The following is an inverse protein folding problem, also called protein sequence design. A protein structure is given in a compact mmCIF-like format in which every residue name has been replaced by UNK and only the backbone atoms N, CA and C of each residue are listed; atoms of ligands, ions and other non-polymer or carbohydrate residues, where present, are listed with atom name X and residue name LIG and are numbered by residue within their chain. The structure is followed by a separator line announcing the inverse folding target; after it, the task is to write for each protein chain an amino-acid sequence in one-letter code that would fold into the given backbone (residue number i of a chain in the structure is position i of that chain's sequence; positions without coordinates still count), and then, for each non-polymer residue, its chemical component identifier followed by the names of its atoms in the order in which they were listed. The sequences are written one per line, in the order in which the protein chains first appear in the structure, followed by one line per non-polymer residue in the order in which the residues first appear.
data_IF_513074203634
#
_entry.id   IF_513074203634
#
_cell.length_a   1.000
_cell.length_b   1.000
_cell.length_c   1.000
_cell.angle_alpha   90.00
_cell.angle_beta   90.00
_cell.angle_gamma   90.00
#
_symmetry.space_group_name_H-M   'P 1'
#
loop_
_entity.id
_entity.type
_entity.pdbx_description
1 polymer ?
#
# COMPACT_ATOMS: atom_id res chain seq x y z
N UNK A 1 5.48 -1.81 6.64
CA UNK A 1 4.31 -2.07 7.78
C UNK A 1 3.80 -2.93 7.16
N UNK A 2 2.78 -3.56 7.70
CA UNK A 2 1.90 -4.52 7.10
C UNK A 2 0.72 -3.64 7.27
N UNK A 3 -0.18 -3.00 6.50
CA UNK A 3 -0.97 -1.94 7.18
C UNK A 3 -2.37 -2.40 8.12
N UNK A 4 -2.15 -3.81 8.23
CA UNK A 4 -3.05 -4.75 9.05
C UNK A 4 -1.81 -5.97 9.93
N UNK A 5 -1.77 -5.95 11.34
CA UNK A 5 -1.14 -7.38 11.37
C UNK A 5 -2.30 -8.25 12.15
N UNK A 6 -2.25 -9.34 12.10
CA UNK A 6 -3.21 -10.42 12.69
C UNK A 6 -2.41 -11.04 13.52
N UNK A 7 -2.62 -10.82 14.79
CA UNK A 7 -2.58 -12.03 15.92
C UNK A 7 -3.17 -13.14 16.21
N UNK A 8 -2.79 -14.32 15.81
CA UNK A 8 -3.76 -15.51 16.66
C UNK A 8 -2.90 -15.95 17.77
N UNK A 9 -3.82 -16.37 19.14
CA UNK A 9 -3.47 -17.47 19.52
C UNK A 9 -2.68 -18.71 19.29
N UNK A 10 -1.55 -19.21 19.97
CA UNK A 10 -1.49 -20.60 19.42
C UNK A 10 -2.74 -21.78 19.04
N UNK A 11 -2.92 -22.51 18.42
CA UNK A 11 -3.66 -23.41 17.89
C UNK A 11 -3.99 -24.50 18.99
N UNK A 12 -2.31 -24.89 19.66
CA UNK A 12 -2.93 -26.03 20.34
C UNK A 12 -3.27 -25.83 21.88
N UNK A 13 -4.07 -26.89 22.20
CA UNK A 13 -4.96 -26.91 23.57
C UNK A 13 -3.59 -26.67 24.85
N UNK A 14 -2.98 -25.60 24.83
CA UNK A 14 -1.99 -25.27 25.67
C UNK A 14 -2.52 -23.66 25.69
N UNK A 15 -3.07 -22.57 24.42
CA UNK A 15 -2.68 -21.43 25.21
C UNK A 15 -4.48 -20.90 26.13
N UNK A 16 -3.82 -20.50 27.04
CA UNK A 16 -4.56 -19.79 27.71
C UNK A 16 -5.69 -19.02 27.41
N UNK A 17 -5.25 -17.95 26.29
CA UNK A 17 -6.02 -17.38 25.89
C UNK A 17 -6.68 -18.15 24.88
N UNK A 18 -6.43 -18.70 24.04
CA UNK A 18 -7.41 -19.61 23.46
C UNK A 18 -8.48 -20.26 23.96
N UNK A 19 -8.15 -20.88 25.09
CA UNK A 19 -8.96 -21.42 26.25
C UNK A 19 -9.66 -20.48 26.90
N UNK A 20 -9.73 -19.61 27.13
CA UNK A 20 -10.62 -18.24 27.78
C UNK A 20 -11.59 -17.63 26.78
N UNK A 21 -11.09 -18.25 25.19
CA UNK A 21 -12.05 -17.53 24.46
C UNK A 21 -11.62 -16.43 23.44
N UNK A 22 -9.94 -16.24 23.51
CA UNK A 22 -9.64 -14.60 22.79
C UNK A 22 -9.63 -15.73 21.42
N UNK A 23 -9.82 -14.93 20.30
CA UNK A 23 -10.15 -16.06 18.70
C UNK A 23 -8.73 -15.40 18.31
N UNK A 24 -8.53 -14.47 18.10
CA UNK A 24 -7.49 -13.83 17.68
C UNK A 24 -7.53 -11.78 17.54
N UNK A 25 -6.73 -11.45 17.38
CA UNK A 25 -6.22 -9.59 17.71
C UNK A 25 -6.26 -9.18 15.79
N UNK A 26 -7.43 -8.38 15.40
CA UNK A 26 -6.61 -7.33 14.48
C UNK A 26 -6.46 -5.92 14.56
N UNK A 27 -5.06 -6.01 14.06
CA UNK A 27 -4.42 -4.80 14.63
C UNK A 27 -4.48 -3.71 13.21
N UNK A 28 -4.70 -2.44 12.69
CA UNK A 28 -5.05 -1.95 11.77
C UNK A 28 -4.52 -0.52 11.96
N UNK A 29 -3.70 -0.17 11.28
CA UNK A 29 -3.22 1.29 11.06
C UNK A 29 -3.81 2.07 10.31
N UNK A 30 -4.26 2.99 11.18
CA UNK A 30 -5.35 4.57 10.59
C UNK A 30 -4.86 5.22 9.68
N UNK A 31 -3.68 4.98 9.28
CA UNK A 31 -2.92 6.18 8.29
C UNK A 31 -3.22 5.98 6.93
N UNK A 32 -3.86 5.03 6.76
CA UNK A 32 -4.66 4.66 5.63
C UNK A 32 -5.55 5.64 5.27
N UNK A 33 -6.49 5.86 6.14
CA UNK A 33 -7.43 7.14 6.18
C UNK A 33 -6.91 8.77 5.78
N UNK A 34 -5.88 8.90 5.58
CA UNK A 34 -5.23 10.04 5.03
C UNK A 34 -5.30 10.13 3.64
N UNK A 35 -5.40 8.79 2.84
CA UNK A 35 -5.40 8.51 1.16
C UNK A 35 -6.94 8.29 0.87
N UNK A 36 -7.50 7.47 1.95
CA UNK A 36 -8.88 6.88 1.81
C UNK A 36 -10.00 8.10 0.94
N UNK A 37 -10.69 7.90 -0.01
CA UNK A 37 -11.56 8.80 -0.04
C UNK A 37 -13.08 7.75 -0.72
N UNK A 38 -14.06 7.12 0.12
CA UNK A 38 -14.77 5.67 -0.06
C UNK A 38 -13.67 4.55 -0.31
N UNK A 39 -13.81 4.35 -1.57
CA UNK A 39 -12.98 2.68 -1.80
C UNK A 39 -11.97 3.24 -2.88
N UNK A 40 -11.86 4.65 -3.06
CA UNK A 40 -10.94 5.20 -4.21
C UNK A 40 -9.77 6.02 -3.59
N UNK A 41 -8.01 5.56 -4.07
CA UNK A 41 -7.52 6.06 -3.24
C UNK A 41 -6.30 7.13 -5.08
N UNK A 42 -5.33 7.26 -4.55
CA UNK A 42 -4.38 8.39 -5.36
C UNK A 42 -3.44 7.11 -6.15
N UNK A 43 -3.46 7.48 -7.49
CA UNK A 43 -2.77 6.58 -8.29
C UNK A 43 -3.60 5.07 -8.62
N UNK A 44 -4.64 4.65 -7.67
CA UNK A 44 -5.46 3.53 -8.08
C UNK A 44 -6.03 3.31 -10.06
N UNK A 45 -6.32 4.26 -10.08
CA UNK A 45 -6.42 4.22 -11.95
C UNK A 45 -5.37 3.48 -12.58
N UNK A 46 -6.11 1.99 -13.05
CA UNK A 46 -4.87 1.47 -13.85
C UNK A 46 -4.85 1.58 -15.26
N UNK A 47 -5.81 3.00 -15.37
CA UNK A 47 -5.24 3.18 -17.26
C UNK A 47 -4.23 4.37 -17.14
N UNK A 48 -3.21 4.47 -15.85
CA UNK A 48 -2.43 5.69 -15.54
C UNK A 48 -0.74 4.67 -16.19
N UNK A 49 -1.15 2.79 -16.37
CA UNK A 49 -0.21 2.54 -17.08
C UNK A 49 0.02 2.85 -18.57
N UNK A 50 -0.82 3.15 -19.14
CA UNK A 50 -0.93 3.73 -20.82
C UNK A 50 0.02 5.07 -20.67
N UNK A 51 0.12 5.25 -19.79
CA UNK A 51 1.07 6.87 -19.95
C UNK A 51 2.62 6.61 -20.32
N UNK A 52 2.81 5.30 -20.05
CA UNK A 52 3.91 4.23 -20.52
C UNK A 52 4.16 4.00 -21.79
N UNK A 53 3.02 3.58 -22.68
CA UNK A 53 3.04 3.09 -23.80
C UNK A 53 2.95 4.09 -24.96
N UNK A 54 3.73 3.78 -26.19
CA UNK A 54 3.63 4.59 -26.87
C UNK A 54 2.63 4.67 -27.72
N UNK A 55 2.43 6.31 -28.05
CA UNK A 55 0.79 6.44 -28.60
C UNK A 55 0.47 5.69 -29.62
N UNK A 56 1.19 5.50 -30.30
CA UNK A 56 0.91 4.93 -31.98
C UNK A 56 0.53 3.41 -31.19
N UNK A 57 0.46 2.54 -30.18
CA UNK A 57 0.43 1.23 -29.81
C UNK A 57 -0.78 1.63 -29.20
N UNK A 58 -1.37 2.36 -28.69
CA UNK A 58 -2.23 2.80 -27.87
C UNK A 58 -3.53 3.25 -28.65
N UNK A 59 -2.69 4.30 -29.77
CA UNK A 59 -4.57 4.55 -30.99
C UNK A 59 -4.51 2.92 -31.71
N UNK A 60 -3.36 2.34 -32.00
CA UNK A 60 -3.62 1.00 -32.54
C UNK A 60 -4.86 -0.05 -31.89
N UNK A 61 -4.08 -0.03 -30.35
CA UNK A 61 -5.50 -1.13 -29.91
C UNK A 61 -6.69 -0.48 -29.75
N UNK A 62 -7.29 1.24 -29.67
CA UNK A 62 -8.53 1.83 -29.93
C UNK A 62 -8.80 1.82 -30.73
N UNK A 63 -8.16 1.46 -32.02
CA UNK A 63 -9.09 1.70 -33.17
C UNK A 63 -9.70 -0.11 -33.27
N UNK A 64 -8.71 -1.30 -33.03
CA UNK A 64 -8.87 -2.61 -32.79
C UNK A 64 -10.15 -3.24 -31.79
N UNK A 65 -9.97 -2.44 -30.51
CA UNK A 65 -10.54 -3.16 -29.57
C UNK A 65 -11.68 -2.61 -28.86
N UNK A 66 -12.04 -1.12 -29.69
CA UNK A 66 -13.38 -0.46 -29.14
C UNK A 66 -12.91 -0.50 -27.74
N UNK A 67 -12.23 -0.32 -27.23
CA UNK A 67 -12.83 -0.44 -25.51
C UNK A 67 -11.52 0.22 -24.97
N UNK A 68 -10.99 1.02 -25.48
CA UNK A 68 -9.49 1.63 -24.30
C UNK A 68 -9.75 3.66 -24.85
N UNK A 69 -10.89 3.15 -24.52
CA UNK A 69 -11.23 5.19 -25.08
C UNK A 69 -11.02 6.17 -23.77
N UNK A 70 -9.86 6.11 -23.77
CA UNK A 70 -9.12 6.86 -22.75
C UNK A 70 -8.71 7.92 -23.21
N UNK A 71 -8.70 9.21 -23.38
CA UNK A 71 -8.14 10.20 -23.70
C UNK A 71 -6.79 10.52 -23.22
N UNK A 72 -5.75 10.64 -23.92
CA UNK A 72 -4.27 10.54 -22.99
C UNK A 72 -3.90 11.87 -21.88
N UNK A 73 -4.91 13.06 -22.45
CA UNK A 73 -4.86 14.18 -21.65
C UNK A 73 -5.81 13.82 -20.44
N UNK A 74 -6.61 13.48 -20.51
CA UNK A 74 -7.50 12.54 -19.27
C UNK A 74 -6.74 11.39 -18.56
N UNK A 75 -6.23 11.16 -18.88
CA UNK A 75 -5.14 10.12 -18.20
C UNK A 75 -4.27 10.87 -17.22
N UNK A 76 -3.52 12.00 -17.81
CA UNK A 76 -2.27 12.51 -17.43
C UNK A 76 -3.10 13.64 -16.92
N UNK A 77 -4.46 14.49 -16.86
CA UNK A 77 -4.80 15.37 -15.73
C UNK A 77 -5.40 13.86 -14.64
N UNK A 78 -5.51 13.41 -14.67
CA UNK A 78 -5.87 11.94 -13.57
C UNK A 78 -4.70 11.95 -12.73
N UNK A 79 -3.34 11.44 -13.63
CA UNK A 79 -2.21 11.48 -12.92
C UNK A 79 -1.77 13.17 -12.20
N UNK A 80 -2.13 14.44 -12.77
CA UNK A 80 -2.03 15.39 -11.62
C UNK A 80 -2.93 15.16 -10.61
N UNK A 81 -4.09 14.77 -11.23
CA UNK A 81 -4.76 15.23 -10.16
C UNK A 81 -4.68 14.52 -8.41
N UNK A 82 -4.08 13.55 -8.70
CA UNK A 82 -3.55 11.96 -7.99
C UNK A 82 -2.55 12.95 -6.69
N UNK A 83 -1.58 13.57 -7.23
CA UNK A 83 -0.19 14.40 -7.28
C UNK A 83 -1.11 15.16 -6.58
N UNK A 84 -2.07 16.27 -6.65
CA UNK A 84 -2.56 17.43 -5.85
C UNK A 84 -3.33 16.90 -4.84
N UNK A 85 -3.86 15.38 -4.74
CA UNK A 85 -4.78 14.69 -3.88
C UNK A 85 -3.76 14.83 -2.54
N UNK A 86 -2.87 14.08 -3.34
CA UNK A 86 -1.76 13.30 -2.25
C UNK A 86 -1.00 14.70 -1.43
N UNK A 87 -1.12 15.91 -1.91
CA UNK A 87 -0.41 16.79 -1.48
C UNK A 87 -1.52 17.74 -0.60
N UNK A 88 -2.58 17.80 -1.01
CA UNK A 88 -3.31 18.34 -0.30
C UNK A 88 -4.03 17.51 1.42
N UNK A 89 -3.80 15.76 1.17
CA UNK A 89 -4.17 15.00 2.18
C UNK A 89 -2.95 15.41 3.25
N UNK A 90 -1.41 15.15 2.48
CA UNK A 90 -0.79 14.93 3.86
C UNK A 90 -0.60 16.53 4.57
N UNK A 91 -0.99 17.74 3.82
CA UNK A 91 -0.57 18.89 3.96
C UNK A 91 -2.06 19.22 5.57
N UNK A 92 -3.50 18.79 5.54
CA UNK A 92 -4.37 18.85 6.16
C UNK A 92 -4.11 18.21 7.05
N UNK A 93 -3.98 16.74 7.20
CA UNK A 93 -3.48 15.87 8.01
C UNK A 93 -2.48 15.92 9.11
N UNK A 94 -1.44 17.15 8.90
CA UNK A 94 -0.42 17.20 9.61
C UNK A 94 -0.32 17.69 11.33
N UNK A 95 -1.64 18.15 11.76
CA UNK A 95 -2.06 18.31 13.20
C UNK A 95 -2.68 17.47 13.58
N UNK A 96 -2.56 15.83 13.07
CA UNK A 96 -3.91 14.83 13.27
C UNK A 96 -3.40 13.74 13.74
N UNK A 97 -3.48 12.85 14.86
CA UNK A 97 -2.61 11.44 15.59
C UNK A 97 -3.40 9.89 14.96
N UNK A 98 -2.17 9.46 14.97
CA UNK A 98 -3.24 8.45 14.06
C UNK A 98 -2.83 6.93 14.93
N UNK A 99 -3.31 6.09 15.49
CA UNK A 99 -4.00 5.17 16.31
C UNK A 99 -3.37 3.88 15.58
N UNK A 100 -3.62 3.14 15.70
CA UNK A 100 -4.26 1.54 15.85
C UNK A 100 -5.36 1.13 16.39
N UNK A 101 -6.44 1.00 15.12
CA UNK A 101 -7.75 0.40 15.45
C UNK A 101 -7.19 -1.04 15.86
N UNK A 102 -7.41 -1.35 16.95
CA UNK A 102 -7.74 -2.77 17.63
C UNK A 102 -9.17 -3.67 17.85
N UNK A 103 -9.11 -4.51 17.21
CA UNK A 103 -10.11 -5.44 16.95
C UNK A 103 -10.00 -6.94 17.27
N UNK A 104 -10.45 -6.95 18.39
CA UNK A 104 -10.45 -8.22 18.96
C UNK A 104 -11.46 -9.45 18.88
N UNK A 105 -11.24 -10.72 18.33
CA UNK A 105 -12.50 -11.51 18.30
C UNK A 105 -12.35 -12.47 19.25
N UNK A 106 -13.60 -12.43 19.80
CA UNK A 106 -13.96 -13.22 21.22
C UNK A 106 -14.92 -14.20 20.97
N UNK A 107 -14.76 -15.04 22.07
CA UNK A 107 -15.82 -15.86 22.05
C UNK A 107 -17.27 -15.33 22.77
N UNK A 108 -18.55 -15.95 22.55
CA UNK A 108 -19.60 -14.80 23.39
C UNK A 108 -19.50 -15.00 25.21
N UNK A 109 -19.08 -16.11 25.63
CA UNK A 109 -19.12 -16.50 26.83
C UNK A 109 -18.10 -15.26 27.60
N UNK A 110 -16.65 -14.92 27.05
CA UNK A 110 -16.02 -14.19 27.11
C UNK A 110 -16.34 -12.74 27.19
N UNK A 111 -17.26 -12.59 26.17
CA UNK A 111 -17.85 -11.25 25.58
C UNK A 111 -18.89 -10.83 26.73
N UNK A 112 -19.12 -11.64 26.99
CA UNK A 112 -20.49 -11.49 28.89
C UNK A 112 -19.65 -10.95 30.03
N UNK A 113 -18.14 -12.14 30.24
CA UNK A 113 -17.33 -11.55 30.89
C UNK A 113 -17.13 -10.23 31.58
N UNK A 114 -16.79 -10.07 29.99
CA UNK A 114 -16.24 -8.33 30.18
C UNK A 114 -17.45 -7.32 30.11
N UNK A 115 -18.29 -7.79 29.27
CA UNK A 115 -19.24 -6.68 29.69
C UNK A 115 -20.01 -6.56 31.33
N UNK A 116 -20.20 -7.50 32.20
CA UNK A 116 -20.34 -7.89 33.32
C UNK A 116 -19.16 -6.83 34.17
N UNK A 117 -17.61 -6.96 34.00
CA UNK A 117 -17.19 -6.43 34.70
C UNK A 117 -16.86 -5.01 34.48
N UNK A 118 -17.29 -4.29 33.19
CA UNK A 118 -17.00 -3.17 32.80
C UNK A 118 -18.16 -2.27 33.19
N UNK A 119 -19.18 -3.32 33.09
CA UNK A 119 -20.67 -2.77 34.03
C UNK A 119 -20.88 -2.07 35.24
N UNK A 120 -19.86 -2.97 35.95
CA UNK A 120 -19.55 -2.76 37.71
C UNK A 120 -18.42 -1.44 37.95
N UNK A 121 -17.51 -1.32 36.71
CA UNK A 121 -16.45 -0.44 36.86
C UNK A 121 -16.63 1.11 36.59
N UNK A 122 -17.37 1.65 37.33
CA UNK A 122 -17.24 3.35 37.03
C UNK A 122 -15.66 3.83 36.18
N UNK A 123 -16.26 3.95 34.94
CA UNK A 123 -15.44 4.57 34.29
C UNK A 123 -14.18 4.90 34.37
N UNK A 124 -13.07 3.48 33.87
CA UNK A 124 -11.69 3.44 34.53
C UNK A 124 -11.03 4.48 33.82
N UNK A 125 -11.12 5.48 34.29
CA UNK A 125 -9.74 6.86 33.84
C UNK A 125 -8.64 6.08 33.03
N UNK A 126 -8.21 6.68 31.79
CA UNK A 126 -7.90 5.52 31.18
C UNK A 126 -5.98 6.16 31.80
N UNK A 127 -5.40 4.42 32.25
CA UNK A 127 -4.44 4.43 32.82
C UNK A 127 -3.22 4.72 31.51
N UNK A 128 -2.48 5.10 30.93
CA UNK A 128 -1.70 5.16 30.28
C UNK A 128 -0.35 4.76 31.27
N UNK A 129 0.22 3.27 30.70
CA UNK A 129 1.46 3.47 31.27
C UNK A 129 2.19 4.37 30.95
N UNK A 130 2.88 4.72 31.84
CA UNK A 130 4.01 6.23 31.79
C UNK A 130 5.19 5.78 31.64
N UNK A 131 5.84 4.18 31.52
CA UNK A 131 7.15 3.71 31.09
C UNK A 131 6.89 1.79 30.71
N UNK A 132 6.15 1.89 29.88
CA UNK A 132 5.94 0.77 29.46
C UNK A 132 6.90 0.98 27.83
N UNK A 133 7.63 0.31 27.70
CA UNK A 133 8.38 -0.72 26.72
C UNK A 133 7.12 -0.83 25.81
N UNK A 134 6.26 0.12 24.92
CA UNK A 134 5.70 0.01 23.78
C UNK A 134 5.77 -0.95 22.67
N UNK A 135 5.11 -2.46 22.74
CA UNK A 135 5.73 -3.27 21.42
C UNK A 135 5.71 -2.74 19.83
N UNK A 136 5.92 -1.39 19.65
CA UNK A 136 5.50 -0.66 18.52
C UNK A 136 5.99 1.07 18.76
N UNK A 137 6.53 1.16 17.70
CA UNK A 137 6.97 2.86 16.85
C UNK A 137 6.08 3.45 17.28
N UNK A 138 6.44 5.00 18.13
CA UNK A 138 5.41 5.68 17.94
C UNK A 138 6.25 6.90 17.24
N UNK A 139 5.97 7.80 16.01
CA UNK A 139 6.93 8.42 15.35
C UNK A 139 5.62 10.12 14.78
N UNK A 140 6.47 10.88 15.29
CA UNK A 140 5.87 12.39 15.14
C UNK A 140 4.92 12.39 13.88
N UNK A 141 3.93 12.72 14.02
CA UNK A 141 2.63 12.62 12.49
C UNK A 141 3.97 13.71 11.40
N UNK A 142 3.88 14.38 11.86
CA UNK A 142 4.81 15.63 10.70
C UNK A 142 6.11 14.54 10.34
N UNK A 143 6.96 14.15 10.65
CA UNK A 143 7.91 13.17 10.52
C UNK A 143 7.52 12.14 9.46
N UNK A 144 6.55 11.48 9.80
CA UNK A 144 6.17 10.10 8.75
C UNK A 144 5.18 11.02 7.73
N UNK A 145 4.69 12.27 7.55
CA UNK A 145 3.87 12.81 6.52
C UNK A 145 4.99 13.07 5.89
N UNK A 146 6.10 13.78 6.19
CA UNK A 146 7.37 14.24 5.37
C UNK A 146 7.89 12.78 4.85
N UNK A 147 8.22 11.97 5.53
CA UNK A 147 8.97 11.09 4.67
C UNK A 147 7.99 10.53 3.67
N UNK A 148 6.57 10.26 3.85
CA UNK A 148 6.06 9.74 2.46
C UNK A 148 5.67 10.61 1.79
N UNK A 149 5.89 12.18 1.81
CA UNK A 149 5.77 13.12 0.86
C UNK A 149 7.03 13.06 -0.09
N UNK A 150 8.40 12.70 0.31
CA UNK A 150 9.59 12.68 -0.60
C UNK A 150 9.31 11.14 -0.86
N UNK A 151 9.03 9.99 -0.38
CA UNK A 151 8.85 9.15 -1.13
C UNK A 151 7.99 9.29 -2.45
N UNK A 152 7.06 9.67 -2.20
CA UNK A 152 5.30 10.10 -3.54
C UNK A 152 6.42 10.52 -4.81
N UNK A 153 7.12 11.89 -3.66
CA UNK A 153 7.94 13.18 -5.05
C UNK A 153 8.95 12.21 -5.90
N UNK A 154 9.86 10.93 -4.96
CA UNK A 154 10.94 10.29 -5.74
C UNK A 154 10.33 9.40 -6.69
N UNK A 155 9.10 8.91 -6.48
CA UNK A 155 8.74 8.14 -7.36
C UNK A 155 8.19 9.42 -8.72
N UNK A 156 7.35 10.18 -8.37
CA UNK A 156 6.84 10.75 -9.51
C UNK A 156 7.73 11.48 -9.97
N UNK A 157 9.23 12.04 -9.64
CA UNK A 157 10.71 12.67 -10.21
C UNK A 157 10.75 11.79 -11.19
N UNK A 158 11.02 10.28 -10.88
CA UNK A 158 11.29 9.41 -11.85
C UNK A 158 10.43 8.69 -12.72
N UNK A 159 9.27 8.70 -12.93
CA UNK A 159 8.25 8.95 -13.98
C UNK A 159 8.13 9.97 -15.20
N UNK A 160 8.41 10.84 -14.62
CA UNK A 160 8.37 12.42 -15.35
C UNK A 160 9.61 12.64 -15.94
N UNK A 161 10.86 12.77 -15.32
CA UNK A 161 11.75 12.46 -15.93
C UNK A 161 12.15 11.52 -17.57
N UNK A 162 11.57 10.13 -16.49
CA UNK A 162 11.49 9.60 -17.98
C UNK A 162 10.81 9.69 -19.15
N UNK A 163 9.44 9.99 -18.70
CA UNK A 163 8.59 10.74 -19.44
C UNK A 163 8.99 11.86 -20.44
N UNK A 164 9.52 12.52 -20.20
CA UNK A 164 10.31 13.84 -20.55
C UNK A 164 10.85 13.20 -21.59
N UNK A 165 11.93 12.47 -21.13
CA UNK A 165 12.81 11.62 -21.93
C UNK A 165 12.39 10.71 -23.24
N UNK A 166 11.35 10.59 -23.34
CA UNK A 166 10.52 9.77 -24.85
C UNK A 166 11.09 10.76 -25.98
N UNK A 167 11.29 10.55 -26.77
CA UNK A 167 11.60 10.98 -28.14
C UNK A 167 9.62 10.88 -28.61
N UNK A 168 8.87 12.20 -28.93
CA UNK A 168 7.87 11.87 -29.08
C UNK A 168 7.40 10.70 -30.03
N UNK A 169 8.20 10.57 -30.98
CA UNK A 169 8.41 9.73 -32.10
C UNK A 169 8.60 8.29 -32.27
N UNK A 170 9.52 7.32 -31.16
CA UNK A 170 9.98 6.28 -30.74
C UNK A 170 9.71 6.03 -28.97
N UNK A 171 8.66 5.15 -28.26
CA UNK A 171 8.97 4.85 -27.11
C UNK A 171 9.85 3.25 -26.63
N UNK A 172 10.87 3.75 -26.66
CA UNK A 172 11.99 2.58 -26.03
C UNK A 172 11.11 1.35 -25.26
N UNK A 173 11.55 -0.02 -24.90
CA UNK A 173 10.02 -0.68 -24.62
C UNK A 173 11.15 -0.49 -22.80
N UNK A 174 12.38 -0.24 -22.84
CA UNK A 174 12.95 0.28 -21.13
C UNK A 174 12.52 1.14 -20.87
N UNK A 175 12.27 2.60 -21.49
CA UNK A 175 11.12 3.37 -21.07
C UNK A 175 9.74 3.42 -20.51
N UNK A 176 9.11 2.43 -21.16
CA UNK A 176 8.16 2.08 -20.96
C UNK A 176 8.01 1.14 -19.58
N UNK A 177 8.74 0.21 -19.32
CA UNK A 177 9.31 -0.55 -18.15
C UNK A 177 9.45 0.22 -16.94
N UNK A 178 10.21 1.49 -16.97
CA UNK A 178 10.46 1.93 -15.66
C UNK A 178 9.33 3.00 -15.51
N UNK A 179 8.78 3.81 -16.55
CA UNK A 179 7.80 4.00 -16.06
C UNK A 179 6.74 3.34 -15.37
N UNK A 180 6.26 2.26 -15.97
CA UNK A 180 5.50 1.45 -15.21
C UNK A 180 5.80 1.09 -14.08
N UNK A 181 6.98 0.68 -13.89
CA UNK A 181 7.48 0.24 -12.37
C UNK A 181 7.63 1.85 -11.45
N UNK A 182 7.54 2.58 -11.99
CA UNK A 182 7.46 3.95 -11.17
C UNK A 182 5.52 4.19 -10.72
N UNK A 183 5.30 3.94 -11.98
CA UNK A 183 3.64 4.35 -11.55
C UNK A 183 2.62 3.09 -10.77
N UNK A 184 3.29 1.96 -11.13
CA UNK A 184 3.24 0.84 -10.05
C UNK A 184 3.22 0.93 -8.91
N UNK A 185 4.89 1.44 -8.17
CA UNK A 185 5.19 1.69 -7.19
C UNK A 185 4.39 2.77 -6.17
N UNK A 186 3.92 4.05 -6.64
CA UNK A 186 3.03 5.13 -6.02
C UNK A 186 1.73 4.39 -5.64
N UNK A 187 0.93 3.12 -6.44
CA UNK A 187 0.44 2.42 -5.88
C UNK A 187 0.45 1.54 -3.84
N UNK A 188 2.05 1.61 -3.41
CA UNK A 188 2.19 0.96 -2.70
C UNK A 188 2.71 1.85 -1.75
N UNK A 189 3.51 3.23 -2.31
CA UNK A 189 4.06 3.59 -1.52
C UNK A 189 3.60 4.08 0.43
N UNK A 190 2.38 4.25 0.48
CA UNK A 190 1.73 4.97 1.43
C UNK A 190 1.09 3.55 2.46
N UNK A 191 0.94 2.39 2.31
CA UNK A 191 0.38 0.98 2.94
C UNK A 191 -0.89 1.40 3.68
N UNK A 192 -1.49 0.70 3.26
CA UNK A 192 -2.78 0.47 3.76
C UNK A 192 -3.89 0.04 2.91
N UNK A 193 -3.32 0.04 1.49
CA UNK A 193 -4.70 -0.99 0.66
C UNK A 193 -4.93 -1.70 0.91
N UNK A 194 -4.65 -2.98 1.86
CA UNK A 194 -4.56 -4.31 1.77
C UNK A 194 -3.16 -4.86 0.47
N UNK A 195 -2.54 -4.01 -0.27
CA UNK A 195 -1.78 -4.46 -1.42
C UNK A 195 -0.25 -4.20 -0.89
N UNK A 196 -0.03 -5.27 0.07
CA UNK A 196 1.72 -5.38 -0.06
C UNK A 196 2.38 -5.47 -1.37
N UNK A 197 3.70 -4.96 -1.30
CA UNK A 197 4.43 -4.64 -2.74
C UNK A 197 4.90 -6.63 -2.89
N UNK A 198 5.18 -7.22 -2.10
CA UNK A 198 5.26 -8.55 -2.67
C UNK A 198 3.94 -9.34 -3.22
N UNK A 199 2.88 -8.47 -3.87
CA UNK A 199 1.83 -8.72 -4.77
C UNK A 199 1.91 -7.95 -6.11
N UNK A 200 3.11 -7.49 -6.17
CA UNK A 200 3.61 -7.04 -7.65
C UNK A 200 4.97 -7.73 -7.71
N UNK A 201 5.08 -8.55 -8.34
CA UNK A 201 5.90 -9.56 -9.42
C UNK A 201 6.92 -8.27 -9.68
N UNK A 202 6.71 -7.37 -10.45
CA UNK A 202 7.86 -6.38 -11.22
C UNK A 202 8.31 -6.06 -9.66
N UNK A 203 7.80 -5.32 -8.48
CA UNK A 203 8.40 -4.87 -7.50
C UNK A 203 9.26 -5.64 -6.45
N UNK A 204 8.77 -6.59 -6.43
CA UNK A 204 9.41 -7.57 -5.56
C UNK A 204 10.02 -8.41 -5.46
N UNK A 205 10.53 -9.47 -7.11
CA UNK A 205 11.63 -10.17 -7.31
C UNK A 205 12.11 -9.41 -7.99
N UNK A 206 13.79 -10.28 -7.63
CA UNK A 206 14.87 -9.36 -8.48
C UNK A 206 14.86 -10.24 -9.77
N UNK A 207 15.13 -11.63 -9.88
CA UNK A 207 15.27 -12.35 -11.28
C UNK A 207 14.49 -13.70 -10.61
N UNK A 208 13.49 -14.40 -11.50
CA UNK A 208 13.19 -15.33 -11.41
C UNK A 208 12.96 -16.43 -12.45
N UNK A 209 13.24 -17.23 -12.58
CA UNK A 209 13.54 -17.96 -13.54
C UNK A 209 12.09 -19.46 -13.69
N UNK A 210 11.53 -19.38 -14.14
CA UNK A 210 10.26 -20.46 -13.96
C UNK A 210 10.06 -21.55 -15.41
N UNK A 211 10.32 -22.65 -14.10
CA UNK A 211 11.19 -24.10 -15.31
C UNK A 211 10.18 -24.72 -15.76
N UNK A 212 8.58 -24.06 -15.63
CA UNK A 212 7.26 -24.62 -16.04
C UNK A 212 6.83 -23.85 -17.77
N UNK A 213 7.68 -23.32 -17.48
CA UNK A 213 7.00 -22.49 -19.34
C UNK A 213 7.62 -23.38 -20.11
N UNK A 214 6.27 -24.37 -21.00
CA UNK A 214 6.20 -25.76 -21.64
C UNK A 214 6.86 -25.48 -23.72
N UNK A 215 7.97 -24.21 -23.48
CA UNK A 215 8.56 -24.09 -24.45
C UNK A 215 9.62 -23.07 -24.32
N UNK A 216 10.07 -23.06 -23.15
CA UNK A 216 11.49 -21.78 -23.23
C UNK A 216 11.82 -21.36 -21.75
N UNK A 217 12.61 -21.22 -20.39
CA UNK A 217 12.75 -20.94 -19.55
C UNK A 217 12.67 -19.15 -19.60
N UNK A 218 11.24 -19.06 -18.60
CA UNK A 218 10.60 -17.68 -18.83
C UNK A 218 11.46 -17.20 -17.78
N UNK A 219 12.14 -16.03 -18.14
CA UNK A 219 12.67 -14.96 -16.84
C UNK A 219 11.34 -13.80 -16.11
N UNK A 220 11.25 -14.06 -15.25
CA UNK A 220 10.76 -13.02 -14.45
C UNK A 220 11.74 -12.18 -13.99
N UNK A 221 11.75 -10.77 -14.34
CA UNK A 221 12.40 -9.53 -13.37
C UNK A 221 11.55 -8.53 -12.68
N UNK A 222 11.89 -8.09 -11.61
CA UNK A 222 11.68 -6.75 -11.22
C UNK A 222 12.58 -6.46 -10.86
N UNK A 223 12.10 -5.14 -9.40
CA UNK A 223 13.09 -4.65 -8.86
C UNK A 223 13.98 -4.75 -7.75
N UNK A 224 13.58 -6.38 -7.00
CA UNK A 224 14.04 -6.94 -5.80
C UNK A 224 14.03 -6.10 -4.71
N UNK A 225 12.93 -5.70 -4.18
CA UNK A 225 12.71 -4.83 -3.42
C UNK A 225 12.22 -5.77 -2.25
N UNK A 226 11.95 -7.30 -2.22
CA UNK A 226 12.35 -8.25 -1.65
C UNK A 226 13.31 -8.49 -1.08
N UNK A 227 14.15 -9.05 -1.76
CA UNK A 227 15.60 -9.23 -1.31
C UNK A 227 16.52 -8.12 -0.70
N UNK A 228 16.09 -7.05 -1.32
CA UNK A 228 16.71 -5.44 -0.56
C UNK A 228 16.10 -5.68 0.67
N UNK A 229 14.60 -5.97 1.23
CA UNK A 229 13.95 -5.84 2.18
C UNK A 229 14.93 -6.71 3.64
N UNK A 230 15.10 -8.11 2.68
CA UNK A 230 15.79 -8.76 3.65
C UNK A 230 16.98 -8.58 3.67
N UNK A 231 17.78 -7.93 3.04
CA UNK A 231 19.04 -7.86 3.76
C UNK A 231 19.41 -6.70 4.20
N UNK A 232 18.23 -5.58 3.96
CA UNK A 232 18.66 -4.28 4.68
C UNK A 232 17.76 -3.73 5.63
N UNK A 233 16.46 -4.24 5.72
CA UNK A 233 15.01 -3.95 6.45
C UNK A 233 15.17 -4.53 7.74
#
# INVERSE_FOLDING_TARGET
DLGSLTIQPHLGRRSALRRHGLLYIQLYNTSKGIFAAGNTYPFANHALDTLALDPGLVRAWQHIGQALSHSPQAILRAYLHAKVRCHTALTSCRNHSYGTREEYRVSGPLLHSIHQVMSRRAHPRAIMPQHATVPFFIHPTALFLDWIRWNMNRLCLGFELVYTLQSHTVVHWEHTRVMMMFLRALTYTYGGQGHHLRHSNGLWLDCRVDPGAGNGERVVEGMGVGETLDRYG
#
